data_IF_075501801960
#
_entry.id   IF_075501801960
#
_cell.length_a   1.000
_cell.length_b   1.000
_cell.length_c   1.000
_cell.angle_alpha   90.00
_cell.angle_beta   90.00
_cell.angle_gamma   90.00
#
_symmetry.space_group_name_H-M   'P 1'
#
loop_
_entity.id
_entity.type
_entity.pdbx_description
1 polymer ?
#
# COMPACT_ATOMS: atom_id res chain seq x y z
N UNK A 1 -27.38 8.86 -11.02
CA UNK A 1 -26.54 9.99 -10.87
C UNK A 1 -25.36 9.84 -11.47
N UNK A 2 -25.30 11.28 -12.92
CA UNK A 2 -24.38 10.96 -13.40
C UNK A 2 -23.20 11.91 -13.80
N UNK A 3 -22.75 11.79 -12.05
CA UNK A 3 -21.36 12.77 -11.86
C UNK A 3 -20.03 11.98 -12.10
N UNK A 4 -19.22 12.69 -12.56
CA UNK A 4 -17.75 12.25 -13.07
C UNK A 4 -17.15 12.16 -12.10
N UNK A 5 -17.13 11.28 -11.09
CA UNK A 5 -16.65 11.29 -10.49
C UNK A 5 -14.66 11.45 -10.23
N UNK A 6 -14.46 10.51 -11.19
CA UNK A 6 -12.94 10.28 -11.35
C UNK A 6 -12.16 11.73 -12.04
N UNK A 7 -12.76 12.10 -12.59
CA UNK A 7 -12.63 13.51 -13.26
C UNK A 7 -12.06 14.62 -12.10
N UNK A 8 -13.32 14.65 -11.15
CA UNK A 8 -12.82 15.70 -9.71
C UNK A 8 -11.73 15.25 -9.04
N UNK A 9 -11.31 14.03 -8.81
CA UNK A 9 -10.11 13.58 -7.53
C UNK A 9 -8.79 13.13 -8.84
N UNK A 10 -8.96 13.55 -10.25
CA UNK A 10 -7.76 13.34 -10.76
C UNK A 10 -7.32 11.59 -10.95
N UNK A 11 -8.69 11.19 -11.63
CA UNK A 11 -8.85 9.31 -11.38
C UNK A 11 -9.83 8.91 -12.15
N UNK A 12 -9.28 9.49 -13.39
CA UNK A 12 -10.31 9.12 -15.02
C UNK A 12 -10.85 7.77 -15.26
N UNK A 13 -10.22 6.45 -14.54
CA UNK A 13 -10.83 5.83 -14.60
C UNK A 13 -11.99 4.85 -14.08
N UNK A 14 -12.00 5.41 -12.92
CA UNK A 14 -13.64 5.66 -12.33
C UNK A 14 -14.47 5.95 -13.12
N UNK A 15 -14.60 7.01 -13.90
CA UNK A 15 -15.33 7.37 -14.87
C UNK A 15 -16.25 6.68 -15.80
N UNK A 16 -15.11 5.68 -16.14
CA UNK A 16 -15.34 4.33 -17.40
C UNK A 16 -16.28 3.47 -17.08
N UNK A 17 -16.22 2.99 -15.54
CA UNK A 17 -17.21 2.11 -15.07
C UNK A 17 -18.17 2.30 -14.79
N UNK A 18 -19.55 1.23 -14.49
CA UNK A 18 -20.50 1.97 -13.78
C UNK A 18 -20.42 1.78 -12.61
N UNK A 19 -20.45 2.69 -11.72
CA UNK A 19 -20.45 2.07 -10.48
C UNK A 19 -21.18 1.62 -9.60
N UNK A 20 -20.72 -0.04 -8.60
CA UNK A 20 -20.94 -0.84 -8.18
C UNK A 20 -20.40 -0.66 -6.38
N UNK A 21 -21.54 -1.69 -5.79
CA UNK A 21 -20.91 -2.12 -4.36
C UNK A 21 -20.48 -3.15 -4.10
N UNK A 22 -19.26 -3.58 -3.22
CA UNK A 22 -19.28 -4.50 -2.92
C UNK A 22 -19.20 -4.79 -0.84
N UNK A 23 -19.32 -5.86 -0.94
CA UNK A 23 -19.79 -5.76 0.88
C UNK A 23 -18.61 -7.14 1.22
N UNK A 24 -18.04 -6.81 1.61
CA UNK A 24 -17.17 -8.26 2.46
C UNK A 24 -17.79 -8.22 3.57
N UNK A 25 -16.55 -9.40 4.18
CA UNK A 25 -16.60 -9.68 5.77
C UNK A 25 -15.45 -8.27 6.60
N UNK A 26 -15.89 -7.98 7.45
CA UNK A 26 -14.99 -7.01 8.11
C UNK A 26 -13.82 -8.06 8.80
N UNK A 27 -12.49 -7.90 8.72
CA UNK A 27 -11.66 -8.88 9.59
C UNK A 27 -11.09 -8.33 10.66
N UNK A 28 -10.87 -9.09 11.71
CA UNK A 28 -10.87 -8.64 12.94
C UNK A 28 -9.85 -9.90 13.62
N UNK A 29 -8.91 -9.82 14.03
CA UNK A 29 -8.44 -10.71 15.41
C UNK A 29 -9.19 -11.15 16.54
N UNK A 30 -8.73 -12.32 17.06
CA UNK A 30 -8.90 -12.78 17.77
C UNK A 30 -9.49 -11.83 18.78
N UNK A 31 -8.64 -10.96 19.13
CA UNK A 31 -9.12 -10.17 20.44
C UNK A 31 -10.29 -8.87 20.01
N UNK A 32 -10.80 -8.85 18.41
CA UNK A 32 -11.64 -7.74 18.09
C UNK A 32 -10.93 -6.67 17.38
N UNK A 33 -9.64 -6.48 17.21
CA UNK A 33 -9.22 -5.28 16.42
C UNK A 33 -8.99 -5.80 14.72
N UNK A 34 -8.97 -4.74 14.61
CA UNK A 34 -8.59 -4.22 12.83
C UNK A 34 -7.21 -4.61 12.46
N UNK A 35 -7.13 -5.96 11.38
CA UNK A 35 -5.32 -5.83 11.20
C UNK A 35 -4.91 -4.69 10.84
N UNK A 36 -3.48 -4.28 10.57
CA UNK A 36 -2.75 -3.27 10.21
C UNK A 36 -2.42 -3.97 8.49
N UNK A 37 -2.88 -2.71 7.75
CA UNK A 37 -2.04 -2.68 6.28
C UNK A 37 -0.75 -2.74 5.96
N UNK A 38 -0.65 -4.14 5.25
CA UNK A 38 0.52 -4.00 4.76
C UNK A 38 0.46 -4.08 2.96
N UNK A 39 0.73 -2.71 2.95
CA UNK A 39 0.67 -2.13 1.10
C UNK A 39 2.23 -2.50 0.93
N UNK A 40 2.37 -3.33 -0.64
CA UNK A 40 3.61 -3.85 -1.23
C UNK A 40 3.64 -2.72 -2.45
N UNK A 41 4.54 -1.61 -2.40
CA UNK A 41 4.86 -1.07 -3.44
C UNK A 41 5.62 -1.71 -4.56
N UNK A 42 5.29 -2.49 -5.41
CA UNK A 42 6.27 -2.84 -6.32
C UNK A 42 6.83 -2.32 -7.90
N UNK A 43 7.99 -2.29 -7.65
CA UNK A 43 8.42 -1.58 -9.42
C UNK A 43 9.11 -2.82 -10.06
N UNK A 44 8.35 -3.57 -11.08
CA UNK A 44 8.69 -4.32 -11.61
C UNK A 44 9.49 -3.96 -13.48
N UNK A 45 9.93 -2.56 -13.76
CA UNK A 45 10.97 -2.63 -14.71
C UNK A 45 11.94 -2.81 -15.09
N UNK A 46 13.10 -2.06 -14.99
CA UNK A 46 14.93 -2.40 -15.22
C UNK A 46 15.09 -3.67 -14.20
N UNK A 47 15.01 -3.09 -12.81
CA UNK A 47 15.56 -3.77 -11.21
C UNK A 47 14.34 -4.05 -10.56
N UNK A 48 13.63 -5.32 -10.16
CA UNK A 48 12.68 -5.00 -9.26
C UNK A 48 13.07 -4.79 -7.76
N UNK A 49 12.23 -3.30 -7.59
CA UNK A 49 11.81 -2.68 -6.27
C UNK A 49 11.04 -2.42 -5.61
N UNK A 50 10.97 -3.07 -4.12
CA UNK A 50 9.88 -3.08 -3.07
C UNK A 50 10.46 -2.75 -2.06
N UNK A 51 9.10 -1.53 -1.59
CA UNK A 51 8.72 -1.61 -0.54
C UNK A 51 7.65 -1.64 0.10
N UNK A 52 7.40 -1.85 1.85
CA UNK A 52 6.62 -1.95 1.97
C UNK A 52 6.04 -0.83 3.21
N UNK A 53 5.03 -0.22 2.39
CA UNK A 53 3.82 0.64 3.66
C UNK A 53 3.26 -0.23 4.59
N UNK A 54 3.29 0.62 6.04
CA UNK A 54 2.47 -0.37 6.87
C UNK A 54 1.49 1.28 7.44
N UNK A 55 0.11 0.78 7.30
CA UNK A 55 -0.52 1.56 7.87
C UNK A 55 -0.91 1.16 9.19
N UNK A 56 -0.77 1.59 10.52
CA UNK A 56 -1.25 1.27 11.70
C UNK A 56 -2.42 2.24 12.04
N UNK A 57 -3.06 1.40 13.27
CA UNK A 57 -4.41 2.18 13.88
C UNK A 57 -4.89 3.67 13.39
N UNK A 58 -5.76 2.72 12.15
CA UNK A 58 -6.35 3.52 11.15
C UNK A 58 -7.32 4.22 11.68
N UNK A 59 -8.14 3.66 12.50
CA UNK A 59 -9.42 3.98 13.41
C UNK A 59 -8.99 5.00 14.68
N UNK A 60 -7.43 4.97 14.60
CA UNK A 60 -7.73 6.21 16.19
C UNK A 60 -6.00 6.74 15.44
N UNK A 61 -5.27 7.01 16.38
CA UNK A 61 -3.96 7.56 15.89
C UNK A 61 -3.14 6.88 14.33
N UNK A 62 -3.73 7.18 13.51
CA UNK A 62 -3.40 6.46 11.70
C UNK A 62 -1.66 6.98 12.05
N UNK A 63 -0.98 5.81 11.94
CA UNK A 63 0.56 6.19 12.19
C UNK A 63 0.55 5.19 10.53
N UNK A 64 2.16 5.78 9.67
CA UNK A 64 2.67 5.27 8.94
C UNK A 64 3.95 5.01 8.57
N UNK A 65 4.76 3.71 8.05
CA UNK A 65 6.10 3.77 7.79
C UNK A 65 6.60 3.13 6.85
N UNK A 66 7.72 3.28 5.90
CA UNK A 66 7.85 2.58 5.01
C UNK A 66 9.49 1.99 5.26
N UNK A 67 8.81 0.44 4.84
CA UNK A 67 10.27 -0.20 5.06
C UNK A 67 10.37 -0.91 4.23
N UNK A 68 12.05 -1.16 3.87
CA UNK A 68 12.70 -2.34 3.01
C UNK A 68 12.38 -3.74 3.14
N UNK A 69 12.31 -4.35 2.33
CA UNK A 69 12.29 -5.97 2.53
C UNK A 69 13.15 -6.66 3.48
N UNK A 70 13.98 -6.20 3.79
CA UNK A 70 14.51 -6.82 4.91
C UNK A 70 13.94 -6.31 6.07
N UNK A 71 13.11 -5.29 6.57
CA UNK A 71 12.66 -4.93 7.70
C UNK A 71 12.73 -3.85 8.28
N UNK A 72 13.99 -2.93 7.32
CA UNK A 72 14.71 -1.31 7.74
C UNK A 72 13.75 -0.06 7.59
N UNK A 73 13.70 0.53 8.19
CA UNK A 73 12.57 1.85 7.90
C UNK A 73 13.32 2.26 6.59
N UNK A 74 12.62 2.66 5.19
CA UNK A 74 13.50 3.21 4.68
C UNK A 74 13.32 4.69 4.88
N UNK A 75 14.23 5.53 4.03
CA UNK A 75 14.95 6.74 4.45
C UNK A 75 14.09 7.92 3.52
N UNK A 76 12.95 7.47 3.33
CA UNK A 76 11.92 8.41 3.24
C UNK A 76 10.41 8.29 3.95
N UNK A 77 9.42 9.23 3.70
CA UNK A 77 8.13 9.06 3.87
C UNK A 77 6.65 9.28 2.78
N UNK A 78 5.62 8.57 2.76
CA UNK A 78 4.35 9.01 1.81
C UNK A 78 3.81 9.72 2.85
N UNK A 79 3.62 10.90 2.21
CA UNK A 79 2.45 11.85 3.00
C UNK A 79 2.84 11.69 4.27
N UNK A 80 3.96 13.11 4.96
CA UNK A 80 4.81 13.19 5.69
C UNK A 80 3.76 13.84 6.90
N UNK A 81 2.63 13.87 7.02
CA UNK A 81 1.87 14.02 7.93
C UNK A 81 1.27 12.90 9.06
N UNK A 82 1.73 12.06 8.65
CA UNK A 82 1.73 10.77 9.80
C UNK A 82 2.46 10.79 10.32
N UNK A 83 2.10 10.48 11.85
CA UNK A 83 3.65 10.13 12.59
C UNK A 83 4.31 8.40 12.06
N UNK A 84 5.11 8.24 12.68
CA UNK A 84 5.86 7.16 12.21
C UNK A 84 5.27 5.15 13.28
N UNK A 85 5.24 4.42 12.93
CA UNK A 85 5.35 3.44 13.71
C UNK A 85 6.13 3.00 14.67
N UNK A 86 5.99 2.52 15.67
CA UNK A 86 6.67 2.30 17.06
C UNK A 86 8.06 1.54 16.36
N UNK A 87 9.26 2.02 17.27
CA UNK A 87 10.80 0.98 17.27
C UNK A 87 10.39 -0.18 17.61
N UNK A 88 9.24 -0.42 18.50
CA UNK A 88 8.58 -1.75 19.14
C UNK A 88 7.97 -2.34 17.95
N UNK A 89 7.76 -1.91 17.04
CA UNK A 89 6.84 -2.91 16.18
C UNK A 89 7.46 -3.93 15.79
N UNK A 90 6.92 -5.75 15.56
CA UNK A 90 7.16 -6.56 15.28
C UNK A 90 6.14 -6.53 13.69
N UNK A 91 6.93 -7.32 12.76
CA UNK A 91 6.42 -7.73 11.80
C UNK A 91 6.00 -9.03 12.22
N UNK A 92 5.09 -9.75 11.23
CA UNK A 92 4.27 -11.02 11.03
C UNK A 92 5.13 -12.01 10.75
N UNK A 93 5.41 -12.97 11.24
CA UNK A 93 6.00 -14.15 11.37
C UNK A 93 6.38 -14.72 9.95
N UNK A 94 5.09 -14.74 9.30
CA UNK A 94 4.63 -14.95 7.22
C UNK A 94 4.99 -13.96 6.60
N UNK A 95 5.46 -12.34 7.28
CA UNK A 95 5.99 -11.49 6.02
C UNK A 95 7.03 -11.77 4.52
N UNK A 96 7.20 -12.75 4.94
CA UNK A 96 7.89 -14.06 3.86
C UNK A 96 7.28 -14.63 2.62
N UNK A 97 5.99 -14.84 3.06
CA UNK A 97 5.00 -15.51 2.62
C UNK A 97 4.06 -14.00 1.83
N UNK A 98 3.91 -13.64 2.99
CA UNK A 98 2.83 -11.93 1.73
C UNK A 98 3.85 -11.15 1.45
N UNK A 99 5.44 -11.74 1.35
CA UNK A 99 5.60 -10.99 -0.04
C UNK A 99 5.92 -11.66 -0.93
N UNK A 100 6.18 -13.03 -1.28
CA UNK A 100 5.90 -14.07 -2.07
C UNK A 100 4.26 -13.64 -3.08
N UNK A 101 2.99 -13.68 -2.21
CA UNK A 101 1.93 -13.31 -2.81
C UNK A 101 2.13 -12.17 -3.27
N UNK A 102 2.46 -10.97 -2.74
CA UNK A 102 2.08 -9.82 -3.76
C UNK A 102 3.05 -9.89 -4.80
N UNK A 103 3.95 -10.33 -4.80
CA UNK A 103 5.08 -10.27 -6.09
C UNK A 103 4.87 -11.23 -7.10
N UNK A 104 3.76 -12.06 -6.78
CA UNK A 104 3.19 -13.09 -7.80
C UNK A 104 2.30 -12.24 -8.54
N UNK A 105 1.30 -11.84 -7.38
CA UNK A 105 0.03 -10.49 -7.90
C UNK A 105 0.40 -9.46 -8.76
N UNK A 106 1.68 -9.10 -8.58
CA UNK A 106 2.63 -7.99 -9.59
C UNK A 106 3.12 -8.19 -10.99
N UNK A 107 3.29 -9.49 -11.17
CA UNK A 107 4.00 -9.78 -12.40
C UNK A 107 3.72 -9.57 -13.86
N UNK A 108 2.48 -8.88 -13.98
CA UNK A 108 2.04 -7.97 -15.53
C UNK A 108 1.77 -7.06 -15.03
N UNK A 109 2.33 -5.86 -14.03
CA UNK A 109 2.37 -4.92 -14.37
C UNK A 109 4.04 -4.22 -13.73
N UNK A 110 4.21 -2.82 -14.50
CA UNK A 110 5.27 -2.50 -14.16
C UNK A 110 5.74 -1.68 -12.66
N UNK A 111 4.17 -1.01 -12.05
CA UNK A 111 4.20 -0.85 -10.87
C UNK A 111 2.87 -1.03 -10.66
N UNK A 112 2.68 -1.81 -9.17
CA UNK A 112 1.58 -1.90 -8.89
C UNK A 112 1.75 -1.88 -7.01
N UNK A 113 0.55 -1.33 -6.52
CA UNK A 113 0.38 -1.59 -4.90
C UNK A 113 -0.12 -2.55 -4.58
N UNK A 114 0.29 -3.74 -4.28
CA UNK A 114 -0.52 -4.59 -3.85
C UNK A 114 -0.47 -4.95 -2.19
N UNK A 115 -2.23 -4.39 -1.66
CA UNK A 115 -2.50 -4.50 0.02
C UNK A 115 -3.20 -5.71 0.18
N UNK A 116 -2.26 -6.38 1.38
CA UNK A 116 -2.27 -7.44 2.40
C UNK A 116 -2.31 -7.56 3.82
N UNK A 117 -3.63 -8.35 4.00
CA UNK A 117 -3.70 -8.33 5.62
C UNK A 117 -3.28 -9.22 6.40
N UNK A 118 -2.52 -9.07 7.45
CA UNK A 118 -1.87 -10.19 8.44
C UNK A 118 -3.43 -10.54 9.39
N UNK A 119 -3.84 -11.54 9.52
CA UNK A 119 -4.67 -11.55 10.99
C UNK A 119 -4.62 -12.93 11.39
N UNK A 120 -4.25 -13.38 12.66
CA UNK A 120 -3.76 -14.72 13.35
C UNK A 120 -3.32 -15.71 12.43
N UNK A 121 -1.98 -14.56 11.59
CA UNK A 121 -1.61 -16.15 10.65
C UNK A 121 -1.83 -15.90 9.64
N UNK A 122 -3.53 -15.55 9.51
CA UNK A 122 -3.99 -16.54 8.28
C UNK A 122 -3.60 -14.72 6.99
N UNK A 123 -3.33 -14.65 5.59
CA UNK A 123 -3.48 -13.72 4.84
C UNK A 123 -4.58 -13.54 4.36
N UNK A 124 -4.74 -12.36 3.97
CA UNK A 124 -5.84 -11.96 2.89
C UNK A 124 -5.63 -10.75 2.14
N UNK A 125 -5.83 -10.76 0.94
CA UNK A 125 -6.13 -9.85 0.03
C UNK A 125 -6.63 -8.55 0.23
N UNK A 126 -6.62 -7.64 0.40
CA UNK A 126 -7.13 -6.43 -0.07
C UNK A 126 -7.42 -6.02 -1.64
N UNK A 127 -6.67 -5.23 -2.07
CA UNK A 127 -6.78 -4.46 -3.32
C UNK A 127 -5.70 -4.61 -3.76
N UNK A 128 -5.16 -4.11 -5.44
CA UNK A 128 -4.27 -3.93 -6.11
C UNK A 128 -4.63 -2.28 -6.46
N UNK A 129 -3.39 -1.59 -6.23
CA UNK A 129 -3.36 0.19 -6.49
C UNK A 129 -2.51 0.20 -7.84
N UNK A 130 -2.94 1.25 -8.91
CA UNK A 130 -1.72 1.43 -9.78
C UNK A 130 -1.63 3.00 -9.83
N UNK A 131 -2.74 3.69 -9.54
CA UNK A 131 -2.02 5.15 -8.98
C UNK A 131 -2.73 5.46 -7.33
N UNK A 132 -1.61 5.21 -6.75
CA UNK A 132 -1.53 5.80 -5.25
C UNK A 132 -2.01 7.31 -5.32
N UNK A 133 -2.95 7.41 -4.13
CA UNK A 133 -3.38 8.77 -3.53
C UNK A 133 -3.52 9.28 -4.75
N UNK A 134 -3.98 9.60 -6.07
CA UNK A 134 -3.96 9.64 -7.34
C UNK A 134 -2.49 10.59 -7.96
N UNK A 135 -1.83 10.20 -7.64
CA UNK A 135 -0.15 10.59 -7.59
C UNK A 135 -0.29 11.92 -6.75
N UNK A 136 -1.01 12.39 -6.19
CA UNK A 136 -0.96 13.55 -5.02
C UNK A 136 -0.37 13.52 -3.74
N UNK A 137 -0.28 12.10 -3.38
CA UNK A 137 0.60 12.19 -1.97
C UNK A 137 1.82 12.86 -1.54
N UNK A 138 2.44 13.91 -1.10
CA UNK A 138 3.86 14.57 -1.64
C UNK A 138 4.92 12.91 -0.76
N UNK A 139 6.12 12.82 -1.35
CA UNK A 139 6.92 11.79 -0.91
C UNK A 139 7.96 13.10 -0.40
N UNK A 140 8.63 12.40 0.61
CA UNK A 140 9.54 13.57 1.39
C UNK A 140 10.86 12.19 2.26
N UNK A 141 12.24 12.90 1.85
CA UNK A 141 12.24 13.54 1.00
C UNK A 141 12.47 13.82 -0.51
N UNK A 142 12.71 15.27 -1.21
CA UNK A 142 12.01 15.40 -2.51
C UNK A 142 13.30 14.66 -3.48
N UNK A 143 13.86 13.98 -3.14
CA UNK A 143 14.89 13.33 -3.96
C UNK A 143 14.28 11.54 -3.93
N UNK A 144 13.65 11.46 -2.80
CA UNK A 144 12.87 9.74 -3.03
C UNK A 144 11.82 9.81 -3.68
N UNK A 145 11.66 11.12 -4.18
CA UNK A 145 10.07 11.25 -5.20
C UNK A 145 10.60 10.78 -6.49
N UNK A 146 11.56 11.61 -6.97
CA UNK A 146 12.39 11.26 -7.81
C UNK A 146 12.83 9.88 -8.36
N UNK A 147 13.79 9.49 -7.26
CA UNK A 147 14.30 8.00 -7.02
C UNK A 147 12.96 7.21 -7.09
N UNK A 148 11.76 6.84 -7.06
CA UNK A 148 10.48 6.46 -6.74
C UNK A 148 9.83 6.26 -8.26
N UNK A 149 9.84 7.78 -8.54
CA UNK A 149 9.84 7.68 -10.10
C UNK A 149 10.72 7.17 -11.30
N UNK A 150 11.85 6.97 -10.48
CA UNK A 150 12.96 6.77 -11.76
C UNK A 150 12.99 4.89 -11.84
N UNK A 151 12.01 4.11 -10.42
CA UNK A 151 11.62 2.73 -10.58
C UNK A 151 10.87 2.32 -11.97
N UNK A 152 9.44 3.58 -12.13
CA UNK A 152 8.86 3.26 -13.18
C UNK A 152 8.75 3.83 -14.19
N UNK A 153 9.34 2.69 -15.36
CA UNK A 153 9.05 3.14 -16.81
C UNK A 153 8.09 2.71 -17.87
N UNK A 154 6.84 2.95 -18.02
CA UNK A 154 5.86 3.79 -18.97
C UNK A 154 6.16 4.16 -20.01
#
# INVERSE_FOLDING_TARGET
MNEKIGSKIDEPFYDIQKPKILCEKLIKDKNGHVPNDYKFHIFNSKEQKIFIQIDSDRFSNHKRSIYTIDGKKANFKIQPKYDEIETTFMFPENLGKMLQLAICLSEDFEYVRVDLYNCDGKIYFGEMTFCHGSGWEPISPKNADYELGSYWEE
#
